data_IF_553052516415
#
_entry.id   IF_553052516415
#
_cell.length_a   1.000
_cell.length_b   1.000
_cell.length_c   1.000
_cell.angle_alpha   90.00
_cell.angle_beta   90.00
_cell.angle_gamma   90.00
#
_symmetry.space_group_name_H-M   'P 1'
#
loop_
_entity.id
_entity.type
_entity.pdbx_description
1 polymer ?
#
# COMPACT_ATOMS: atom_id res chain seq x y z
N UNK A 1 10.37 10.78 -13.70
CA UNK A 1 11.15 9.39 -12.97
C UNK A 1 9.84 8.23 -12.20
N UNK A 2 8.74 9.11 -11.69
CA UNK A 2 7.59 8.13 -11.40
C UNK A 2 6.48 8.00 -13.19
N UNK A 3 7.10 9.20 -13.89
CA UNK A 3 6.35 8.84 -15.39
C UNK A 3 7.15 7.13 -15.95
N UNK A 4 8.39 6.85 -15.63
CA UNK A 4 9.60 6.18 -16.15
C UNK A 4 8.64 4.90 -15.68
N UNK A 5 7.99 4.44 -13.81
CA UNK A 5 7.76 3.92 -13.55
C UNK A 5 6.30 3.11 -13.98
N UNK A 6 5.55 4.45 -14.40
CA UNK A 6 4.55 4.18 -14.34
C UNK A 6 4.25 3.51 -16.11
N UNK A 7 4.75 4.47 -16.78
CA UNK A 7 5.10 3.66 -18.26
C UNK A 7 5.41 2.29 -18.25
N UNK A 8 6.52 1.91 -17.09
CA UNK A 8 6.80 0.02 -16.71
C UNK A 8 5.50 -0.59 -16.22
N UNK A 9 4.20 -0.17 -16.26
CA UNK A 9 2.67 -1.17 -15.77
C UNK A 9 2.78 -1.14 -14.05
N UNK A 10 3.55 -0.26 -13.35
CA UNK A 10 3.81 -0.16 -11.99
C UNK A 10 2.30 0.92 -11.50
N UNK A 11 1.83 0.20 -10.84
CA UNK A 11 1.14 1.19 -9.66
C UNK A 11 1.56 2.12 -8.69
N UNK A 12 1.63 3.21 -9.08
CA UNK A 12 2.50 4.03 -7.91
C UNK A 12 1.43 4.16 -6.68
N UNK A 13 2.41 3.81 -5.14
CA UNK A 13 1.46 4.28 -4.19
C UNK A 13 2.49 5.10 -3.32
N UNK A 14 2.23 5.95 -2.88
CA UNK A 14 2.58 6.90 -1.91
C UNK A 14 1.94 7.62 -0.75
N UNK A 15 2.87 8.34 0.31
CA UNK A 15 2.16 8.79 1.11
C UNK A 15 1.38 10.20 1.00
N UNK A 16 0.06 10.10 1.00
CA UNK A 16 -1.19 11.21 0.87
C UNK A 16 -2.05 11.84 1.72
N UNK A 17 -2.25 13.35 1.93
CA UNK A 17 -2.69 13.43 3.14
C UNK A 17 -4.44 13.00 3.15
N UNK A 18 -5.10 12.53 3.46
CA UNK A 18 -6.55 11.67 3.26
C UNK A 18 -7.45 12.33 5.01
N UNK A 19 -8.25 12.87 5.09
CA UNK A 19 -8.97 12.75 6.51
C UNK A 19 -7.95 13.48 7.50
N UNK A 20 -7.06 14.72 7.58
CA UNK A 20 -6.24 15.10 8.06
C UNK A 20 -5.20 13.91 8.83
N UNK A 21 -4.93 12.45 7.79
CA UNK A 21 -3.94 11.72 8.43
C UNK A 21 -3.00 11.35 6.91
N UNK A 22 -1.78 10.82 7.18
CA UNK A 22 -1.33 10.41 6.07
C UNK A 22 -1.50 8.93 6.00
N UNK A 23 -2.13 8.41 4.15
CA UNK A 23 -1.78 7.39 4.21
C UNK A 23 -1.68 6.89 2.56
N UNK A 24 -1.34 5.47 2.90
CA UNK A 24 -0.98 4.90 1.59
C UNK A 24 -1.96 4.79 0.46
N UNK A 25 -1.37 5.62 -0.88
CA UNK A 25 -2.55 5.93 -1.97
C UNK A 25 -1.92 5.96 -2.94
N UNK A 26 -2.45 5.79 -4.21
CA UNK A 26 -2.47 5.68 -5.51
C UNK A 26 -1.62 7.07 -6.18
N UNK A 27 -0.86 7.44 -6.15
CA UNK A 27 -0.37 8.00 -6.85
C UNK A 27 0.38 8.67 -8.35
N UNK A 28 -0.01 9.42 -9.24
CA UNK A 28 0.26 10.08 -10.81
C UNK A 28 1.30 11.00 -11.00
N UNK A 29 1.31 11.61 -10.08
CA UNK A 29 2.39 12.79 -10.10
C UNK A 29 2.78 13.64 -8.61
N UNK A 30 4.49 14.12 -8.62
CA UNK A 30 5.48 14.17 -7.63
C UNK A 30 4.10 15.13 -6.76
N UNK A 31 3.26 15.82 -7.32
CA UNK A 31 2.13 16.75 -6.75
C UNK A 31 1.64 16.22 -5.78
N UNK A 32 1.52 15.10 -6.13
CA UNK A 32 0.03 14.05 -5.15
C UNK A 32 0.69 14.01 -4.07
N UNK A 33 1.94 14.05 -3.76
CA UNK A 33 2.74 13.91 -2.64
C UNK A 33 3.22 14.87 -2.33
N UNK A 34 3.22 15.37 -0.63
CA UNK A 34 2.61 16.51 -0.07
C UNK A 34 3.56 17.17 0.58
N UNK A 35 4.20 18.63 0.30
CA UNK A 35 5.27 18.89 0.58
C UNK A 35 4.88 20.17 1.76
N UNK A 36 6.18 20.16 2.68
CA UNK A 36 5.82 21.35 3.81
C UNK A 36 5.16 20.52 5.44
N UNK A 37 4.40 19.32 5.08
CA UNK A 37 3.42 18.81 6.31
C UNK A 37 4.71 17.97 7.40
N UNK A 38 4.25 18.19 8.20
CA UNK A 38 4.92 17.51 9.38
C UNK A 38 4.02 17.04 10.44
N UNK A 39 3.94 15.56 11.02
CA UNK A 39 3.41 15.14 11.82
C UNK A 39 3.85 15.46 13.60
N UNK A 40 3.01 15.78 14.32
CA UNK A 40 3.11 15.81 16.00
C UNK A 40 2.57 14.07 16.71
N UNK A 41 3.08 13.47 17.20
CA UNK A 41 2.74 12.19 17.78
C UNK A 41 2.83 12.33 19.20
N UNK A 42 1.99 11.78 19.99
CA UNK A 42 1.63 11.39 21.55
C UNK A 42 1.10 10.26 21.75
N UNK A 43 0.81 9.96 22.76
CA UNK A 43 0.25 8.99 23.84
C UNK A 43 -1.49 9.19 23.00
N UNK A 44 -1.98 8.37 22.23
CA UNK A 44 -3.48 8.57 21.91
C UNK A 44 -3.23 10.07 20.94
N UNK A 45 -3.07 10.45 20.23
CA UNK A 45 -2.81 11.84 19.54
C UNK A 45 -1.86 11.61 18.49
N UNK A 46 -2.83 12.19 17.28
CA UNK A 46 -2.03 12.46 16.23
C UNK A 46 -2.34 14.00 15.37
N UNK A 47 -1.48 14.99 14.66
CA UNK A 47 -2.01 16.06 14.28
C UNK A 47 -1.05 16.08 13.32
N UNK A 48 -1.78 16.42 12.36
CA UNK A 48 -0.60 17.01 10.86
C UNK A 48 -0.49 18.85 10.93
N UNK A 49 0.59 19.37 11.08
CA UNK A 49 0.97 20.69 10.82
C UNK A 49 1.21 21.09 9.55
N UNK A 50 0.72 22.01 8.49
CA UNK A 50 1.36 22.40 7.23
C UNK A 50 2.29 23.67 7.88
N UNK A 51 3.95 23.69 7.53
CA UNK A 51 4.89 24.29 7.34
C UNK A 51 5.53 25.07 6.33
N UNK A 52 6.19 26.26 6.97
CA UNK A 52 6.99 26.98 5.41
C UNK A 52 8.03 25.99 4.41
N UNK A 53 8.09 24.79 5.25
CA UNK A 53 8.93 23.82 4.41
C UNK A 53 8.35 23.23 3.34
N UNK A 54 9.70 23.41 2.23
CA UNK A 54 9.61 22.68 0.61
C UNK A 54 9.53 20.77 1.15
N UNK A 55 9.92 20.90 2.60
CA UNK A 55 10.55 18.76 2.40
C UNK A 55 9.14 18.38 2.10
N UNK A 56 9.47 17.06 1.57
CA UNK A 56 9.05 15.53 0.74
C UNK A 56 9.14 15.02 1.82
N UNK A 57 8.29 14.18 2.18
CA UNK A 57 8.43 13.22 3.10
C UNK A 57 8.65 13.71 4.54
N UNK A 58 8.15 15.02 5.31
CA UNK A 58 8.63 15.21 6.10
C UNK A 58 7.55 15.19 7.27
N UNK A 59 7.00 13.80 6.86
CA UNK A 59 5.82 13.03 8.24
C UNK A 59 6.29 11.79 8.00
N UNK A 60 6.43 10.72 9.46
CA UNK A 60 7.17 9.75 9.76
C UNK A 60 6.36 8.49 9.40
N UNK A 61 5.11 8.35 9.59
CA UNK A 61 4.06 7.10 8.86
C UNK A 61 3.01 7.60 9.48
N UNK A 62 1.95 7.70 8.29
CA UNK A 62 0.63 7.75 9.11
C UNK A 62 0.05 6.03 10.25
N UNK A 63 -1.38 6.20 10.09
CA UNK A 63 -1.69 5.24 10.97
C UNK A 63 -1.79 3.73 10.13
N UNK A 64 -1.80 4.34 8.99
CA UNK A 64 -1.57 2.87 7.98
C UNK A 64 -0.54 1.92 7.76
N UNK A 65 -0.42 0.64 7.47
CA UNK A 65 0.84 0.00 7.52
C UNK A 65 0.54 -0.32 5.59
N UNK A 66 2.11 -1.09 5.54
CA UNK A 66 1.60 -1.69 3.58
C UNK A 66 0.87 -2.68 3.44
N UNK A 67 0.64 -3.14 4.54
CA UNK A 67 0.12 -4.57 4.14
C UNK A 67 -0.62 -4.81 3.29
N UNK A 68 -2.07 -3.97 3.04
CA UNK A 68 -3.07 -4.26 2.25
C UNK A 68 -2.67 -3.90 0.66
N UNK A 69 -1.42 -3.58 0.24
CA UNK A 69 -0.87 -4.06 -0.94
C UNK A 69 -0.18 -5.09 -1.15
N UNK A 70 0.15 -6.00 -0.05
CA UNK A 70 0.93 -7.22 -0.18
C UNK A 70 0.36 -8.38 0.11
N UNK A 71 -0.84 -8.41 0.97
CA UNK A 71 -2.10 -9.00 1.09
C UNK A 71 -3.30 -8.65 1.25
N UNK A 72 -4.44 -9.28 0.46
CA UNK A 72 -5.21 -8.66 0.26
C UNK A 72 -6.12 -8.97 1.32
N UNK A 73 -6.89 -7.93 1.58
CA UNK A 73 -8.06 -8.28 3.11
C UNK A 73 -9.01 -9.33 3.02
N UNK A 74 -9.30 -9.37 1.43
CA UNK A 74 -10.04 -10.77 1.04
C UNK A 74 -9.54 -11.57 -0.22
N UNK A 75 -9.47 -12.77 -0.21
CA UNK A 75 -9.18 -13.35 -1.04
C UNK A 75 -10.39 -14.65 -1.55
N UNK A 76 -10.40 -14.60 -3.10
CA UNK A 76 -11.38 -15.72 -3.31
C UNK A 76 -10.67 -17.01 -3.34
N UNK A 77 -10.67 -17.96 -2.81
CA UNK A 77 -10.09 -19.48 -3.16
C UNK A 77 -10.43 -20.00 -4.12
N UNK A 78 -11.60 -20.42 -4.12
CA UNK A 78 -12.28 -21.28 -5.25
C UNK A 78 -13.76 -20.81 -5.52
N UNK A 79 -13.81 -21.52 -7.14
CA UNK A 79 -15.52 -21.10 -7.26
C UNK A 79 -15.83 -22.43 -7.79
N UNK A 80 -17.03 -22.44 -7.19
CA UNK A 80 -18.02 -23.45 -7.34
C UNK A 80 -19.07 -23.21 -8.05
N UNK A 81 -19.41 -24.30 -8.95
CA UNK A 81 -20.69 -23.61 -10.36
C UNK A 81 -21.46 -25.12 -9.64
N UNK A 82 -22.88 -24.75 -10.29
CA UNK A 82 -23.94 -25.87 -10.26
C UNK A 82 -23.66 -26.47 -11.63
N UNK A 83 -23.70 -27.67 -11.87
CA UNK A 83 -23.64 -28.28 -13.69
C UNK A 83 -24.83 -29.57 -13.59
N UNK A 84 -25.05 -29.96 -14.66
CA UNK A 84 -26.12 -30.66 -14.82
C UNK A 84 -25.60 -32.26 -13.71
N UNK A 85 -24.35 -32.46 -13.88
CA UNK A 85 -23.93 -34.18 -12.90
C UNK A 85 -23.82 -33.67 -11.66
N UNK A 86 -23.49 -32.52 -10.96
CA UNK A 86 -23.14 -32.23 -9.61
C UNK A 86 -22.60 -30.77 -9.42
N UNK A 87 -21.73 -30.50 -8.80
CA UNK A 87 -20.70 -29.36 -9.11
C UNK A 87 -19.01 -29.29 -9.83
N UNK A 88 -18.72 -28.31 -10.15
CA UNK A 88 -17.57 -27.98 -10.85
C UNK A 88 -17.04 -27.04 -10.02
N UNK A 89 -15.93 -27.19 -9.58
CA UNK A 89 -14.83 -26.39 -8.98
C UNK A 89 -13.71 -25.47 -9.82
N UNK A 90 -14.03 -24.60 -10.07
CA UNK A 90 -11.92 -23.56 -10.44
C UNK A 90 -11.63 -22.87 -9.44
N UNK A 91 -9.99 -23.09 -9.39
CA UNK A 91 -9.36 -22.27 -8.77
C UNK A 91 -9.07 -20.72 -9.17
N UNK A 92 -9.45 -20.10 -7.93
CA UNK A 92 -9.23 -18.39 -8.01
C UNK A 92 -7.74 -18.20 -8.01
N UNK A 93 -6.81 -18.17 -9.15
CA UNK A 93 -5.30 -17.73 -8.64
C UNK A 93 -5.99 -15.73 -8.08
N UNK A 94 -5.46 -15.32 -7.29
CA UNK A 94 -5.02 -13.84 -6.96
C UNK A 94 -4.34 -13.67 -8.14
N UNK A 95 -5.02 -12.27 -8.92
CA UNK A 95 -4.14 -11.23 -9.63
C UNK A 95 -3.09 -10.66 -9.09
N UNK A 96 -1.93 -10.67 -9.09
CA UNK A 96 -0.67 -9.79 -8.76
C UNK A 96 -0.58 -8.36 -9.85
N UNK A 97 -0.75 -7.56 -8.94
CA UNK A 97 -0.23 -6.35 -9.50
C UNK A 97 1.22 -5.69 -9.59
N UNK A 98 1.57 -5.20 -10.15
CA UNK A 98 2.91 -4.66 -9.98
C UNK A 98 2.63 -2.93 -9.32
N UNK A 99 3.43 -3.16 -8.28
CA UNK A 99 3.30 -1.46 -7.22
C UNK A 99 4.53 -1.49 -7.08
N UNK A 100 4.97 0.00 -7.41
CA UNK A 100 6.31 0.74 -6.76
C UNK A 100 5.32 2.03 -5.49
N UNK A 101 5.97 0.82 -4.04
CA UNK A 101 6.12 1.85 -3.33
C UNK A 101 6.95 3.07 -3.07
N UNK A 102 6.61 4.49 -2.59
CA UNK A 102 7.14 5.74 -3.23
C UNK A 102 7.39 6.19 -1.63
N UNK A 103 8.62 6.42 -0.77
CA UNK A 103 8.78 7.31 0.00
C UNK A 103 8.42 6.27 1.22
N UNK A 104 8.69 4.78 1.21
CA UNK A 104 8.49 3.61 2.41
C UNK A 104 9.64 4.17 3.39
N UNK A 105 9.74 3.86 4.49
CA UNK A 105 10.92 3.95 5.79
C UNK A 105 11.46 2.43 5.44
N UNK A 106 12.82 2.89 6.61
CA UNK A 106 13.49 1.62 7.12
C UNK A 106 12.41 0.89 8.38
N UNK A 107 11.43 1.14 8.66
CA UNK A 107 10.34 0.69 9.93
C UNK A 107 9.37 -0.12 8.97
N UNK A 108 8.90 0.22 7.69
CA UNK A 108 7.68 -0.24 6.77
C UNK A 108 8.70 -1.43 6.51
N UNK A 109 9.87 -1.40 5.55
CA UNK A 109 10.29 -2.66 5.38
C UNK A 109 10.45 -3.29 5.83
N UNK A 110 11.15 -3.20 7.70
CA UNK A 110 11.14 -4.23 8.53
C UNK A 110 9.91 -4.90 9.19
N UNK A 111 8.94 -3.90 9.08
CA UNK A 111 7.29 -4.46 8.90
C UNK A 111 7.03 -5.48 7.75
N UNK A 112 7.34 -5.26 6.60
CA UNK A 112 7.04 -6.25 5.72
C UNK A 112 8.12 -7.44 5.58
N UNK A 113 9.68 -7.90 6.34
CA UNK A 113 10.00 -8.18 6.34
C UNK A 113 9.49 -9.56 7.48
N UNK A 114 9.04 -8.82 8.75
CA UNK A 114 8.38 -9.76 9.80
C UNK A 114 6.96 -10.44 9.27
N UNK A 115 5.99 -9.86 8.21
CA UNK A 115 4.84 -10.44 8.09
C UNK A 115 5.76 -11.36 7.04
N UNK A 116 6.30 -11.06 6.35
CA UNK A 116 6.66 -12.36 5.49
C UNK A 116 7.35 -14.04 6.17
N UNK A 117 7.31 -13.64 7.44
CA UNK A 117 7.91 -14.74 8.33
C UNK A 117 6.96 -15.46 8.54
N UNK A 118 5.53 -14.62 8.93
CA UNK A 118 4.25 -14.98 9.27
C UNK A 118 3.00 -16.01 8.57
N UNK A 119 3.12 -15.06 6.98
CA UNK A 119 2.08 -15.76 5.72
C UNK A 119 3.35 -16.29 5.14
N UNK A 120 2.73 -17.97 4.74
CA UNK A 120 3.35 -18.41 3.59
C UNK A 120 3.46 -17.40 2.05
N UNK A 121 4.51 -17.60 1.98
CA UNK A 121 4.91 -16.83 0.58
C UNK A 121 3.86 -17.27 -0.61
N UNK A 122 2.61 -17.33 -1.17
CA UNK A 122 2.21 -17.86 -1.62
C UNK A 122 1.59 -17.43 -2.79
N UNK A 123 2.06 -16.17 -2.98
CA UNK A 123 2.59 -15.86 -5.03
C UNK A 123 3.18 -16.48 -5.55
N UNK A 124 3.44 -17.45 -6.57
CA UNK A 124 4.76 -17.52 -8.00
C UNK A 124 5.28 -16.11 -7.99
N UNK A 125 6.47 -16.32 -8.43
CA UNK A 125 7.06 -14.72 -9.11
C UNK A 125 6.61 -14.46 -10.14
#
# INVERSE_FOLDING_TARGET
>A
MLDALSAKGYRLVGPTLRDGSIVWETIQHVSDVQTGWRDQQEPGRYRLEQTSSNEIFGVVHGPQSLKPFVCAPRESLLQIERCKDGFATTATLPQAETVAIIGARACDLAGLVIQDRIFPKRYPP
#
